data_IF_564277731008
#
_entry.id   IF_564277731008
#
_cell.length_a   1.000
_cell.length_b   1.000
_cell.length_c   1.000
_cell.angle_alpha   90.00
_cell.angle_beta   90.00
_cell.angle_gamma   90.00
#
_symmetry.space_group_name_H-M   'P 1'
#
loop_
_entity.id
_entity.type
_entity.pdbx_description
1 polymer ?
#
# COMPACT_ATOMS: atom_id res chain seq x y z
N UNK A 1 -25.45 -6.84 -4.58
CA UNK A 1 -23.91 -6.16 -4.69
C UNK A 1 -23.45 -5.64 -5.75
N UNK A 2 -23.03 -3.90 -5.85
CA UNK A 2 -22.22 -3.39 -7.23
C UNK A 2 -21.61 -4.50 -8.25
N UNK A 3 -20.92 -5.36 -7.86
CA UNK A 3 -20.02 -6.26 -8.32
C UNK A 3 -21.23 -7.23 -9.18
N UNK A 4 -21.91 -7.58 -8.28
CA UNK A 4 -22.90 -8.79 -9.30
C UNK A 4 -24.27 -7.65 -10.68
N UNK A 5 -24.12 -6.86 -10.00
CA UNK A 5 -24.73 -5.92 -11.33
C UNK A 5 -23.43 -5.41 -12.61
N UNK A 6 -22.28 -5.87 -12.31
CA UNK A 6 -21.41 -5.21 -13.68
C UNK A 6 -20.95 -4.06 -13.28
N UNK A 7 -21.26 -3.14 -12.48
CA UNK A 7 -20.94 -1.75 -11.95
C UNK A 7 -19.16 -1.45 -11.41
N UNK A 8 -18.54 -1.18 -11.62
CA UNK A 8 -16.83 -0.73 -11.39
C UNK A 8 -17.29 0.24 -9.86
N UNK A 9 -17.05 0.05 -8.99
CA UNK A 9 -17.36 0.56 -7.47
C UNK A 9 -15.56 1.50 -7.89
N UNK A 10 -16.17 3.01 -7.42
CA UNK A 10 -15.13 3.48 -7.16
C UNK A 10 -14.82 4.46 -5.78
N UNK A 11 -13.72 3.96 -5.15
CA UNK A 11 -14.01 4.24 -3.69
C UNK A 11 -12.37 5.35 -3.38
N UNK A 12 -13.01 5.60 -2.33
CA UNK A 12 -11.38 6.84 -1.72
C UNK A 12 -12.13 6.96 -0.30
N UNK A 13 -11.24 7.54 0.30
CA UNK A 13 -11.38 8.19 1.94
C UNK A 13 -12.35 9.25 1.71
N UNK A 14 -13.51 9.06 2.71
CA UNK A 14 -14.34 10.52 2.62
C UNK A 14 -13.59 11.59 3.71
N UNK A 15 -12.85 12.48 3.13
CA UNK A 15 -12.52 13.35 3.67
C UNK A 15 -12.74 14.38 4.49
N UNK A 16 -14.28 14.84 4.12
CA UNK A 16 -14.87 16.21 4.41
C UNK A 16 -15.56 15.48 5.80
N UNK A 17 -16.05 14.29 5.88
CA UNK A 17 -16.74 14.11 7.46
C UNK A 17 -15.33 13.04 8.04
N UNK A 18 -14.55 12.35 7.66
CA UNK A 18 -13.61 11.68 9.09
C UNK A 18 -12.94 12.70 9.84
N UNK A 19 -13.12 12.60 11.05
CA UNK A 19 -12.54 12.88 12.66
C UNK A 19 -11.08 12.20 11.89
N UNK A 20 -9.95 13.02 13.02
CA UNK A 20 -8.49 12.31 12.98
C UNK A 20 -8.77 10.79 13.77
N UNK A 21 -9.37 10.71 14.54
CA UNK A 21 -9.30 9.05 15.04
C UNK A 21 -10.19 8.02 14.46
N UNK A 22 -10.82 8.27 13.06
CA UNK A 22 -11.25 6.92 12.11
C UNK A 22 -10.52 7.45 11.12
N UNK A 23 -9.94 8.60 10.73
CA UNK A 23 -8.78 8.13 9.26
C UNK A 23 -7.89 7.14 8.75
N UNK A 24 -7.73 6.60 7.67
CA UNK A 24 -7.42 5.28 7.29
C UNK A 24 -6.07 5.90 7.20
N UNK A 25 -6.01 7.02 6.73
CA UNK A 25 -4.70 8.01 6.88
C UNK A 25 -4.09 7.85 5.37
N UNK A 26 -4.29 7.10 4.48
CA UNK A 26 -3.73 6.68 3.39
C UNK A 26 -4.76 5.75 1.90
N UNK A 27 -4.61 5.78 0.94
CA UNK A 27 -5.35 5.36 0.13
C UNK A 27 -5.00 3.98 -0.06
N UNK A 28 -3.56 3.45 0.34
CA UNK A 28 -2.90 2.58 0.04
C UNK A 28 -4.26 1.12 1.12
N UNK A 29 -3.51 1.56 2.34
CA UNK A 29 -4.37 1.27 3.53
C UNK A 29 -5.78 1.16 3.10
N UNK A 30 -6.59 1.94 2.98
CA UNK A 30 -8.03 1.80 2.26
C UNK A 30 -7.97 0.53 1.17
N UNK A 31 -7.37 0.54 0.33
CA UNK A 31 -7.36 -0.55 -0.78
C UNK A 31 -7.50 -1.86 -0.29
N UNK A 32 -6.51 -2.02 0.73
CA UNK A 32 -6.12 -3.47 0.74
C UNK A 32 -7.29 -3.39 1.71
N UNK A 33 -7.79 -2.74 2.61
CA UNK A 33 -9.08 -3.15 3.67
C UNK A 33 -10.07 -3.57 2.33
N UNK A 34 -10.42 -2.84 1.42
CA UNK A 34 -11.28 -3.14 0.50
C UNK A 34 -10.98 -4.66 -0.27
N UNK A 35 -9.58 -4.55 -0.76
CA UNK A 35 -9.62 -5.80 -1.20
C UNK A 35 -10.02 -7.12 -0.04
N UNK A 36 -9.45 -7.00 1.24
CA UNK A 36 -10.11 -8.23 1.79
C UNK A 36 -11.73 -8.22 1.79
N UNK A 37 -12.07 -6.96 2.22
CA UNK A 37 -13.56 -7.26 2.14
C UNK A 37 -14.53 -7.91 1.41
N UNK A 38 -13.71 -7.59 0.07
CA UNK A 38 -14.39 -8.38 -1.02
C UNK A 38 -14.22 -9.66 -1.69
N UNK A 39 -13.02 -10.29 -0.86
CA UNK A 39 -12.19 -11.36 -0.97
C UNK A 39 -11.63 -11.16 -2.76
N UNK A 40 -10.70 -10.40 -2.80
CA UNK A 40 -9.98 -9.66 -4.19
C UNK A 40 -9.24 -10.95 -4.18
N UNK A 41 -9.02 -11.37 -5.53
CA UNK A 41 -7.95 -12.11 -5.72
C UNK A 41 -6.82 -11.44 -5.98
N UNK A 42 -6.91 -10.66 -5.93
CA UNK A 42 -4.99 -9.19 -6.18
C UNK A 42 -5.28 -7.90 -5.71
N UNK A 43 -4.43 -7.46 -5.28
CA UNK A 43 -4.27 -6.15 -5.19
C UNK A 43 -3.33 -5.61 -6.26
N UNK A 44 -3.39 -4.38 -6.64
CA UNK A 44 -2.33 -3.77 -7.50
C UNK A 44 -2.53 -2.13 -7.08
N UNK A 45 -1.37 -1.51 -6.43
CA UNK A 45 -0.98 -0.49 -6.03
C UNK A 45 -0.20 -0.04 -7.25
N UNK A 46 -0.70 1.08 -7.98
CA UNK A 46 0.04 2.05 -8.80
C UNK A 46 0.74 2.88 -8.03
N UNK A 47 2.06 3.05 -8.73
CA UNK A 47 2.88 4.44 -8.54
C UNK A 47 3.75 4.74 -9.06
N UNK A 48 4.48 5.68 -8.98
CA UNK A 48 5.59 6.95 -9.67
C UNK A 48 7.01 5.58 -9.95
N UNK A 49 7.09 5.36 -9.01
CA UNK A 49 8.28 4.07 -8.96
C UNK A 49 8.17 2.61 -8.95
N UNK A 50 9.22 2.15 -9.54
CA UNK A 50 9.42 1.32 -10.38
C UNK A 50 8.63 -0.38 -9.49
N UNK A 51 8.94 0.30 -7.75
CA UNK A 51 8.63 -1.06 -7.16
C UNK A 51 9.60 -0.96 -5.95
N UNK A 52 9.88 -1.78 -4.72
CA UNK A 52 10.27 -1.92 -3.73
C UNK A 52 12.10 -2.28 -4.26
N UNK A 53 12.44 -1.30 -3.46
CA UNK A 53 14.30 -1.56 -3.20
C UNK A 53 14.67 -1.63 -2.50
N UNK A 54 16.43 -2.34 -2.81
CA UNK A 54 16.80 -2.96 -1.25
C UNK A 54 17.37 -2.05 -0.74
N UNK A 55 17.52 -0.61 -1.15
CA UNK A 55 17.74 0.09 -0.39
C UNK A 55 17.22 1.61 -1.13
N UNK A 56 17.18 3.03 -0.34
CA UNK A 56 17.29 4.06 -1.50
C UNK A 56 17.78 4.37 -2.30
N UNK A 57 17.10 3.75 -3.88
CA UNK A 57 17.81 4.29 -5.05
C UNK A 57 18.40 5.76 -5.51
N UNK A 58 17.78 7.05 -4.31
CA UNK A 58 18.25 8.25 -4.60
C UNK A 58 20.02 8.30 -4.00
N UNK A 59 20.10 7.52 -2.65
CA UNK A 59 20.96 7.37 -1.88
C UNK A 59 22.34 6.46 -2.21
N UNK A 60 21.42 5.00 -3.05
CA UNK A 60 22.74 4.02 -3.33
C UNK A 60 22.57 3.97 -4.84
N UNK A 61 23.66 4.45 -5.57
CA UNK A 61 23.13 3.99 -6.85
C UNK A 61 23.15 2.19 -7.46
N UNK A 62 23.42 1.43 -6.12
CA UNK A 62 23.81 0.04 -6.44
C UNK A 62 22.38 -0.65 -5.52
N UNK A 63 21.54 0.31 -5.49
CA UNK A 63 19.81 -0.55 -4.72
C UNK A 63 19.54 -1.20 -6.18
N UNK A 64 18.71 -2.63 -6.12
CA UNK A 64 18.08 -3.45 -6.87
C UNK A 64 16.75 -3.50 -6.57
N UNK A 65 16.10 -3.50 -7.52
CA UNK A 65 14.54 -3.68 -7.63
C UNK A 65 14.61 -5.18 -6.85
N UNK A 66 13.59 -4.83 -6.18
CA UNK A 66 13.23 -5.84 -5.83
C UNK A 66 11.53 -7.01 -6.51
N UNK A 67 11.64 -7.57 -7.38
CA UNK A 67 10.48 -8.39 -7.84
C UNK A 67 9.82 -9.46 -7.52
N UNK A 68 10.38 -9.64 -6.52
CA UNK A 68 9.20 -10.38 -5.77
C UNK A 68 9.47 -10.74 -3.69
N UNK A 69 8.46 -10.89 -3.14
CA UNK A 69 8.89 -10.26 -1.87
C UNK A 69 7.73 -11.86 -1.79
N UNK A 70 8.15 -12.83 -0.54
CA UNK A 70 7.60 -13.88 -0.04
C UNK A 70 7.60 -13.40 0.99
N UNK A 71 7.61 -12.86 2.15
CA UNK A 71 7.72 -12.25 3.14
C UNK A 71 7.93 -11.06 3.39
N UNK A 72 7.22 -10.02 4.42
CA UNK A 72 7.63 -8.96 4.56
C UNK A 72 8.22 -8.89 6.12
N UNK A 73 9.59 -8.61 6.08
CA UNK A 73 10.43 -8.55 7.36
C UNK A 73 10.16 -7.02 7.93
N UNK A 74 10.48 -7.28 9.16
CA UNK A 74 10.25 -5.83 9.86
C UNK A 74 11.42 -4.79 9.16
N UNK A 75 12.86 -5.29 9.34
CA UNK A 75 13.72 -4.75 8.50
C UNK A 75 13.11 -4.05 7.09
N UNK A 76 12.50 -4.21 6.32
CA UNK A 76 11.80 -4.12 5.61
C UNK A 76 11.00 -2.93 5.60
N UNK A 77 9.88 -3.16 6.75
CA UNK A 77 9.13 -1.85 7.41
C UNK A 77 10.01 -0.66 7.71
N UNK A 78 10.92 -0.94 8.30
CA UNK A 78 11.82 0.21 8.81
C UNK A 78 12.85 0.82 7.81
N UNK A 79 13.13 0.22 6.95
CA UNK A 79 13.53 0.59 5.61
C UNK A 79 12.47 1.58 4.97
N UNK A 80 11.20 1.15 4.91
CA UNK A 80 10.25 2.28 4.07
C UNK A 80 9.97 3.06 5.10
N UNK A 81 9.93 3.10 6.10
CA UNK A 81 9.83 4.35 7.25
C UNK A 81 11.21 5.14 6.75
N UNK A 82 11.92 4.71 6.96
CA UNK A 82 13.32 5.70 6.58
C UNK A 82 13.39 6.27 5.50
N UNK A 83 12.70 6.03 4.42
CA UNK A 83 12.64 6.47 3.32
C UNK A 83 11.36 7.52 3.21
N UNK A 84 10.47 7.56 3.82
CA UNK A 84 9.68 8.81 4.12
C UNK A 84 9.98 9.85 4.25
N UNK A 85 9.50 11.10 2.89
CA UNK A 85 10.03 12.66 3.30
C UNK A 85 8.70 13.33 4.29
N UNK A 86 9.48 14.14 5.15
CA UNK A 86 8.39 15.46 5.89
C UNK A 86 7.76 15.66 5.21
N UNK A 87 6.28 15.69 5.67
CA UNK A 87 5.03 16.57 5.11
C UNK A 87 4.57 15.66 3.73
N UNK A 88 4.97 14.97 3.40
CA UNK A 88 4.00 13.78 2.73
C UNK A 88 3.59 12.69 3.06
N UNK A 89 2.02 12.95 3.08
CA UNK A 89 1.39 11.25 3.32
C UNK A 89 1.19 10.33 2.32
N UNK A 90 1.73 9.17 2.73
CA UNK A 90 1.97 8.32 2.10
C UNK A 90 3.51 7.50 1.80
N UNK A 91 3.54 6.85 0.50
CA UNK A 91 4.85 6.85 -0.06
C UNK A 91 5.29 5.22 -0.02
N UNK A 92 6.76 4.64 0.65
CA UNK A 92 7.10 3.57 0.53
C UNK A 92 6.16 2.96 1.77
N UNK A 93 6.47 3.26 2.75
CA UNK A 93 5.93 2.92 4.12
C UNK A 93 4.56 2.37 4.61
N UNK A 94 3.23 3.40 3.42
CA UNK A 94 2.11 2.65 3.64
C UNK A 94 2.22 2.17 2.71
N UNK A 95 2.30 1.71 1.10
CA UNK A 95 2.43 0.39 0.12
C UNK A 95 3.15 -0.94 0.96
N UNK A 96 4.38 -0.70 1.43
CA UNK A 96 4.54 -2.08 2.57
C UNK A 96 3.14 -2.36 3.68
N UNK A 97 2.85 -1.18 3.90
CA UNK A 97 1.42 -1.38 4.93
C UNK A 97 0.44 -2.22 4.45
N UNK A 98 -0.14 -1.69 3.52
CA UNK A 98 -1.04 -2.27 2.60
C UNK A 98 -0.74 -3.36 1.86
N UNK A 99 0.59 -3.45 1.54
CA UNK A 99 0.70 -5.29 1.07
C UNK A 99 0.50 -5.80 2.41
N UNK A 100 1.33 -5.68 3.36
CA UNK A 100 0.92 -6.69 4.62
C UNK A 100 -0.63 -7.21 5.44
N UNK A 101 -1.29 -5.48 5.29
CA UNK A 101 -2.86 -6.25 5.16
C UNK A 101 -3.31 -7.04 4.12
N UNK A 102 -2.97 -6.67 2.79
CA UNK A 102 -3.52 -7.59 1.72
C UNK A 102 -2.44 -9.29 1.83
N UNK A 103 -1.87 -9.34 1.51
CA UNK A 103 -1.39 -10.64 2.37
C UNK A 103 -1.64 -11.58 3.05
N UNK A 104 -1.78 -10.98 4.56
CA UNK A 104 -2.47 -11.48 5.64
C UNK A 104 -3.97 -11.88 5.44
N UNK A 105 -4.46 -11.59 4.18
CA UNK A 105 -5.76 -11.82 3.71
C UNK A 105 -5.93 -13.37 2.75
N UNK A 106 -4.52 -13.43 2.43
CA UNK A 106 -4.05 -14.29 1.55
C UNK A 106 -4.07 -13.74 -0.03
N UNK A 107 -4.14 -12.11 -0.07
CA UNK A 107 -4.30 -11.59 -1.12
C UNK A 107 -2.97 -11.19 -1.64
N UNK A 108 -2.39 -11.32 -2.78
CA UNK A 108 -0.82 -10.98 -3.21
C UNK A 108 -0.94 -9.34 -3.72
#
# INVERSE_FOLDING_TARGET
>A
TLLRLKIIPVVNENDTVAVEEIKFGDNDTLSALVAGLVDADLLVILSDIKGVYSEDPRRNPKAKLIRKVSYISEEMEETAQSTSVEGRIGGMQTKIKAAKIATRSGIP
#
